data_IF_357822415466
#
_entry.id   IF_357822415466
#
_cell.length_a   1.000
_cell.length_b   1.000
_cell.length_c   1.000
_cell.angle_alpha   90.00
_cell.angle_beta   90.00
_cell.angle_gamma   90.00
#
_symmetry.space_group_name_H-M   'P 1'
#
loop_
_entity.id
_entity.type
_entity.pdbx_description
1 polymer ?
#
# COMPACT_ATOMS: atom_id res chain seq x y z
N UNK A 1 -2.82 24.76 11.70
CA UNK A 1 -3.45 23.26 11.17
C UNK A 1 -2.13 22.38 11.42
N UNK A 2 -2.18 21.36 11.92
CA UNK A 2 -1.30 20.09 12.13
C UNK A 2 -0.60 19.58 10.70
N UNK A 3 -0.06 18.80 10.70
CA UNK A 3 0.74 18.06 9.65
C UNK A 3 -0.57 16.98 9.51
N UNK A 4 -0.89 16.72 10.75
CA UNK A 4 -1.89 15.40 10.23
C UNK A 4 -3.51 16.29 9.89
N UNK A 5 -3.78 17.05 10.50
CA UNK A 5 -4.98 18.13 9.56
C UNK A 5 -4.40 18.12 8.01
N UNK A 6 -3.74 18.66 7.96
CA UNK A 6 -2.68 19.08 6.43
C UNK A 6 -2.91 17.24 5.11
N UNK A 7 -2.54 16.39 6.26
CA UNK A 7 -2.62 14.73 5.53
C UNK A 7 -4.04 14.60 5.59
N UNK A 8 -4.58 14.74 6.26
CA UNK A 8 -6.02 14.25 5.99
C UNK A 8 -7.44 15.14 5.19
N UNK A 9 -6.61 16.25 4.47
CA UNK A 9 -6.97 16.94 3.64
C UNK A 9 -7.13 16.20 2.07
N UNK A 10 -6.21 15.52 1.87
CA UNK A 10 -5.99 14.61 0.90
C UNK A 10 -5.86 13.59 0.85
N UNK A 11 -4.82 12.59 2.07
CA UNK A 11 -5.40 11.37 2.27
C UNK A 11 -5.90 10.80 2.85
N UNK A 12 -6.41 9.39 3.16
CA UNK A 12 -6.59 8.80 4.33
C UNK A 12 -5.91 7.65 4.14
N UNK A 13 -5.27 6.92 5.81
CA UNK A 13 -4.56 5.97 6.23
C UNK A 13 -5.54 5.04 6.29
N UNK A 14 -6.00 3.61 5.86
CA UNK A 14 -6.75 2.79 5.88
C UNK A 14 -5.56 1.64 6.76
N UNK A 15 -5.95 1.31 7.63
CA UNK A 15 -5.00 -0.29 8.09
C UNK A 15 -5.97 -1.18 7.52
N UNK A 16 -4.74 -1.65 6.85
CA UNK A 16 -5.34 -3.31 6.44
C UNK A 16 -5.29 -4.57 6.97
N UNK A 17 -6.22 -4.25 7.70
CA UNK A 17 -6.42 -5.70 9.00
C UNK A 17 -7.63 -6.78 8.32
N UNK A 18 -7.81 -6.67 7.20
CA UNK A 18 -8.72 -7.84 6.45
C UNK A 18 -7.89 -8.43 5.43
N UNK A 19 -7.90 -9.84 4.93
CA UNK A 19 -6.94 -10.18 4.00
C UNK A 19 -7.09 -9.92 2.43
N UNK A 20 -7.95 -9.00 2.21
CA UNK A 20 -8.42 -8.19 0.89
C UNK A 20 -8.11 -7.23 1.02
N UNK A 21 -7.80 -6.46 1.75
CA UNK A 21 -6.92 -5.44 2.41
C UNK A 21 -5.49 -5.62 1.96
N UNK A 22 -4.83 -6.78 2.49
CA UNK A 22 -3.78 -6.84 2.48
C UNK A 22 -3.08 -7.82 1.19
N UNK A 23 -4.46 -8.30 0.84
CA UNK A 23 -3.79 -8.72 -0.93
C UNK A 23 -3.69 -7.20 -1.76
N UNK A 24 -4.13 -6.21 -1.71
CA UNK A 24 -3.96 -5.05 -1.80
C UNK A 24 -2.08 -4.18 -2.10
N UNK A 25 -2.02 -4.43 0.07
CA UNK A 25 -0.76 -3.85 -0.28
C UNK A 25 0.48 -4.70 -0.79
N UNK A 26 0.54 -6.14 -0.76
CA UNK A 26 0.64 -7.06 -0.95
C UNK A 26 0.73 -7.07 -2.91
N UNK A 27 0.36 -6.82 -3.65
CA UNK A 27 -0.01 -6.25 -5.09
C UNK A 27 0.27 -4.64 -5.21
N UNK A 28 0.23 -3.86 -4.34
CA UNK A 28 1.07 -2.38 -4.60
C UNK A 28 2.82 -2.77 -4.61
N UNK A 29 2.92 -3.44 -3.67
CA UNK A 29 4.56 -3.36 -3.06
C UNK A 29 4.65 -4.51 -4.35
N UNK A 30 4.50 -5.40 -5.11
CA UNK A 30 4.60 -5.78 -6.49
C UNK A 30 4.89 -5.22 -7.58
N UNK A 31 4.00 -4.00 -7.62
CA UNK A 31 3.84 -3.43 -8.68
C UNK A 31 5.04 -2.17 -8.45
N UNK A 32 5.51 -1.90 -7.27
CA UNK A 32 6.29 -0.59 -6.97
C UNK A 32 7.76 -1.26 -7.17
N UNK A 33 8.37 -2.31 -6.26
CA UNK A 33 9.44 -3.35 -5.85
C UNK A 33 9.69 -4.15 -7.00
N UNK A 34 9.19 -4.55 -7.87
CA UNK A 34 9.22 -5.70 -8.55
C UNK A 34 8.95 -5.04 -10.04
N UNK A 35 8.16 -4.49 -10.67
CA UNK A 35 7.93 -4.13 -11.79
C UNK A 35 8.89 -2.49 -12.32
N UNK A 36 8.23 -1.95 -11.37
CA UNK A 36 8.80 -0.37 -11.05
C UNK A 36 9.93 -0.13 -11.00
N UNK A 37 10.73 -0.35 -9.72
CA UNK A 37 12.14 -0.28 -9.44
C UNK A 37 12.92 -0.98 -9.75
N UNK A 38 12.52 -2.73 -9.92
CA UNK A 38 13.65 -3.60 -10.04
C UNK A 38 14.31 -3.84 -9.09
N UNK A 39 14.04 -3.70 -7.64
CA UNK A 39 14.27 -4.39 -6.71
C UNK A 39 14.29 -5.85 -6.19
N UNK A 40 13.48 -5.96 -6.74
CA UNK A 40 13.20 -7.42 -6.37
C UNK A 40 12.93 -8.22 -7.16
N UNK A 41 13.11 -9.48 -7.34
CA UNK A 41 12.43 -10.40 -8.87
C UNK A 41 11.23 -10.92 -8.34
N UNK A 42 10.37 -10.64 -9.86
CA UNK A 42 8.93 -10.72 -9.56
C UNK A 42 8.40 -12.44 -9.95
N UNK A 43 7.43 -12.51 -8.91
CA UNK A 43 6.87 -13.99 -8.26
C UNK A 43 5.94 -14.16 -9.64
N UNK A 44 5.34 -15.39 -9.47
CA UNK A 44 4.29 -15.58 -10.44
C UNK A 44 3.22 -15.63 -10.23
N UNK A 45 2.76 -15.23 -8.66
CA UNK A 45 1.53 -14.84 -8.29
C UNK A 45 0.80 -13.04 -8.26
N UNK A 46 2.15 -12.43 -9.09
CA UNK A 46 1.86 -11.03 -9.43
C UNK A 46 1.64 -9.87 -7.69
N UNK A 47 2.07 -10.58 -6.65
CA UNK A 47 2.66 -10.50 -5.39
C UNK A 47 3.73 -10.14 -4.60
N UNK A 48 4.02 -8.98 -3.77
CA UNK A 48 5.30 -9.37 -3.11
C UNK A 48 5.21 -9.41 -1.24
N UNK A 49 5.46 -10.19 -1.16
CA UNK A 49 5.51 -10.53 0.34
C UNK A 49 6.66 -10.98 0.86
N UNK A 50 7.07 -11.02 2.17
CA UNK A 50 8.00 -11.59 3.02
C UNK A 50 7.79 -12.26 4.40
N UNK A 51 8.72 -13.33 4.92
CA UNK A 51 8.23 -13.95 6.13
C UNK A 51 8.26 -12.86 7.13
N UNK A 52 8.38 -11.29 7.14
CA UNK A 52 7.99 -10.08 8.27
C UNK A 52 7.02 -9.85 8.21
N UNK A 53 5.77 -10.10 6.98
CA UNK A 53 4.54 -9.90 6.91
C UNK A 53 3.28 -9.73 7.53
N UNK A 54 3.54 -11.23 8.54
CA UNK A 54 2.66 -11.84 9.41
C UNK A 54 2.78 -10.72 10.80
N UNK A 55 3.88 -10.44 10.42
CA UNK A 55 4.37 -9.64 12.26
C UNK A 55 3.77 -7.83 12.27
N UNK A 56 3.76 -7.51 10.71
CA UNK A 56 3.50 -6.63 10.30
C UNK A 56 1.80 -5.95 10.74
N UNK A 57 1.88 -4.65 10.96
CA UNK A 57 0.90 -3.61 10.68
C UNK A 57 1.10 -2.80 9.07
N UNK A 58 -0.26 -3.38 8.24
CA UNK A 58 -0.26 -3.15 7.41
C UNK A 58 -1.29 -2.02 6.94
N UNK A 59 -0.79 -0.62 6.05
CA UNK A 59 -1.55 0.45 5.96
C UNK A 59 -1.76 0.89 4.28
N UNK A 60 -2.80 1.36 3.81
CA UNK A 60 -2.64 1.65 2.10
C UNK A 60 -2.84 3.07 2.98
N UNK A 61 -2.20 4.37 2.09
CA UNK A 61 -2.88 5.66 1.45
C UNK A 61 -3.13 5.76 0.34
N UNK A 62 -4.70 6.03 0.63
CA UNK A 62 -5.60 6.62 -0.69
C UNK A 62 -5.71 7.86 -0.81
N UNK A 63 -5.77 8.35 -2.02
CA UNK A 63 -6.11 10.07 -1.83
C UNK A 63 -7.42 10.12 -2.50
N UNK A 64 -8.24 10.85 -1.66
CA UNK A 64 -10.11 10.93 -2.13
C UNK A 64 -10.46 11.52 -3.46
N UNK A 65 -10.83 10.77 -3.92
CA UNK A 65 -11.74 10.78 -5.09
C UNK A 65 -12.04 11.84 -5.83
N UNK A 66 -12.83 12.87 -4.76
CA UNK A 66 -13.05 14.35 -5.47
C UNK A 66 -11.54 15.46 -5.68
N UNK A 67 -10.73 14.78 -5.72
CA UNK A 67 -9.14 15.35 -6.13
C UNK A 67 -8.58 15.26 -7.62
N UNK A 68 -9.57 14.02 -8.18
CA UNK A 68 -9.32 13.59 -9.55
C UNK A 68 -10.20 14.52 -10.78
N UNK A 69 -10.04 14.61 -11.54
CA UNK A 69 -11.03 15.08 -12.75
C UNK A 69 -11.96 14.14 -13.35
#
# INVERSE_FOLDING_TARGET
MSIIDAFNNYFEMIPANTDELKQEVYKLRYQVYCLERNFLEPDANGVEHDEYDHHSSHYLIRIYKNYFP
#
